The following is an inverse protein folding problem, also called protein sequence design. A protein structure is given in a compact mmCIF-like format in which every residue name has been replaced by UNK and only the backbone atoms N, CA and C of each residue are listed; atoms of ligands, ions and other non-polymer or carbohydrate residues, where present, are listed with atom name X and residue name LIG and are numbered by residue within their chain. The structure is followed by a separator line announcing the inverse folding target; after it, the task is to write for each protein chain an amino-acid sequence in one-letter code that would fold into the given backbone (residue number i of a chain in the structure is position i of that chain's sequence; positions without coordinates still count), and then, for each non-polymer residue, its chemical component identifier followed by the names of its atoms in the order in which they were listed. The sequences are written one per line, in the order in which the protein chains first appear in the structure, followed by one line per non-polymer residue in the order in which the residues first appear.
data_IF_824177472776
#
_entry.id   IF_824177472776
#
_cell.length_a   1.000
_cell.length_b   1.000
_cell.length_c   1.000
_cell.angle_alpha   90.00
_cell.angle_beta   90.00
_cell.angle_gamma   90.00
#
_symmetry.space_group_name_H-M   'P 1'
#
loop_
_entity.id
_entity.type
_entity.pdbx_description
1 polymer ?
#
# COMPACT_ATOMS: atom_id res chain seq x y z
N UNK A 1 29.66 -39.07 52.98
CA UNK A 1 28.58 -38.15 53.48
C UNK A 1 28.41 -37.04 53.21
N UNK A 2 27.51 -36.55 52.03
CA UNK A 2 26.14 -36.66 51.74
C UNK A 2 25.64 -35.59 52.75
N UNK A 3 25.20 -34.52 51.47
CA UNK A 3 24.41 -33.03 51.96
C UNK A 3 24.93 -31.86 52.92
N UNK A 4 24.25 -30.76 52.53
CA UNK A 4 23.08 -30.16 52.00
C UNK A 4 23.89 -28.86 51.43
N UNK A 5 22.90 -28.87 49.60
CA UNK A 5 22.58 -27.58 49.44
C UNK A 5 21.19 -26.68 49.32
N UNK A 6 21.04 -25.65 50.53
CA UNK A 6 19.82 -25.07 50.39
C UNK A 6 19.67 -23.98 49.08
N UNK A 7 19.17 -24.52 48.04
CA UNK A 7 19.01 -23.73 46.77
C UNK A 7 17.44 -22.43 47.38
N UNK A 8 17.84 -21.19 48.00
CA UNK A 8 16.32 -20.55 47.64
C UNK A 8 15.90 -20.54 46.20
N UNK A 9 14.49 -21.09 46.19
CA UNK A 9 13.60 -20.76 45.21
C UNK A 9 12.78 -19.27 45.18
N UNK A 10 13.45 -18.75 44.06
CA UNK A 10 13.31 -17.30 43.32
C UNK A 10 12.53 -17.58 41.81
N UNK A 11 11.30 -17.90 42.49
CA UNK A 11 9.72 -17.95 41.49
C UNK A 11 9.65 -16.76 41.05
N UNK A 12 10.39 -15.77 40.08
CA UNK A 12 9.98 -14.33 39.42
C UNK A 12 8.91 -15.14 38.38
N UNK A 13 7.55 -14.49 39.01
CA UNK A 13 6.86 -14.43 38.23
C UNK A 13 6.62 -13.35 36.80
N UNK A 14 7.27 -13.49 35.28
CA UNK A 14 7.34 -12.73 34.55
C UNK A 14 5.67 -12.88 33.98
N UNK A 15 4.96 -11.44 34.32
CA UNK A 15 3.68 -11.04 33.86
C UNK A 15 4.68 -10.93 33.08
N UNK A 16 3.90 -11.70 31.62
CA UNK A 16 3.42 -11.51 29.92
C UNK A 16 2.64 -10.17 29.64
N UNK A 17 3.24 -8.81 29.92
CA UNK A 17 2.63 -8.23 29.17
C UNK A 17 1.91 -8.09 27.70
N UNK A 18 0.96 -9.15 27.15
CA UNK A 18 0.17 -9.31 25.99
C UNK A 18 -0.02 -8.08 25.81
N UNK A 19 0.69 -6.92 24.67
CA UNK A 19 0.05 -6.04 24.31
C UNK A 19 -0.78 -6.40 23.17
N UNK A 20 -2.22 -6.45 23.86
CA UNK A 20 -3.20 -6.37 22.39
C UNK A 20 -2.68 -5.68 21.91
N UNK A 21 -2.43 -5.91 20.34
CA UNK A 21 -2.37 -5.17 19.33
C UNK A 21 -3.99 -4.82 19.09
N UNK A 22 -4.32 -3.71 19.57
CA UNK A 22 -5.58 -3.33 19.04
C UNK A 22 -5.79 -3.87 17.49
N UNK A 23 -6.52 -4.93 16.98
CA UNK A 23 -6.88 -5.25 15.77
C UNK A 23 -7.19 -3.84 14.45
N UNK A 24 -6.74 -3.44 13.77
CA UNK A 24 -7.47 -1.77 12.93
C UNK A 24 -9.15 -2.89 12.88
N UNK A 25 -9.76 -1.83 13.00
CA UNK A 25 -11.24 -2.50 12.67
C UNK A 25 -11.05 -2.13 11.10
N UNK A 26 -11.47 -2.80 10.02
CA UNK A 26 -11.69 -2.70 8.56
C UNK A 26 -10.65 -3.69 7.86
N UNK A 27 -11.44 -3.95 6.80
CA UNK A 27 -10.30 -4.43 5.55
C UNK A 27 -9.74 -3.50 4.51
N UNK A 28 -8.75 -3.39 4.36
CA UNK A 28 -8.71 -1.92 3.59
C UNK A 28 -7.76 -2.74 2.47
N UNK A 29 -7.75 -4.03 2.22
CA UNK A 29 -7.54 -4.90 1.28
C UNK A 29 -8.30 -4.43 -0.60
N UNK A 30 -7.45 -4.50 -1.27
CA UNK A 30 -7.67 -4.14 -2.38
C UNK A 30 -8.37 -5.61 -2.85
N UNK A 31 -10.07 -5.90 -3.72
CA UNK A 31 -10.41 -6.98 -3.80
C UNK A 31 -10.05 -7.29 -5.54
N UNK A 32 -9.28 -7.83 -6.10
CA UNK A 32 -8.90 -7.66 -7.44
C UNK A 32 -9.83 -9.31 -7.84
N UNK A 33 -9.62 -9.88 -6.82
CA UNK A 33 -10.84 -11.34 -7.68
C UNK A 33 -12.08 -10.49 -7.86
N UNK A 34 -12.95 -9.71 -7.81
CA UNK A 34 -14.40 -9.45 -7.89
C UNK A 34 -14.07 -8.51 -9.29
N UNK A 35 -12.89 -8.08 -9.84
CA UNK A 35 -13.18 -7.44 -11.19
C UNK A 35 -12.35 -8.05 -12.40
N UNK A 36 -13.29 -7.62 -13.20
CA UNK A 36 -13.06 -8.29 -14.57
C UNK A 36 -12.25 -7.15 -15.52
N UNK A 37 -11.19 -8.07 -16.13
CA UNK A 37 -10.50 -7.23 -17.50
C UNK A 37 -11.28 -6.35 -17.99
N UNK A 38 -10.76 -4.91 -17.93
CA UNK A 38 -11.68 -3.94 -18.34
C UNK A 38 -12.21 -2.57 -17.26
N UNK A 39 -12.31 -3.41 -16.13
CA UNK A 39 -12.67 -2.50 -14.94
C UNK A 39 -12.10 -1.57 -14.74
N UNK A 40 -12.28 -0.35 -14.62
CA UNK A 40 -11.58 0.59 -14.09
C UNK A 40 -12.34 1.57 -13.42
N UNK A 41 -11.69 2.71 -12.89
CA UNK A 41 -11.67 3.52 -11.92
C UNK A 41 -10.87 5.20 -12.52
N UNK A 42 -11.28 6.40 -12.47
CA UNK A 42 -10.74 7.16 -12.98
C UNK A 42 -10.89 8.51 -12.09
N UNK A 43 -9.96 9.00 -11.70
CA UNK A 43 -9.32 9.94 -10.40
C UNK A 43 -8.82 11.32 -11.03
N UNK A 44 -10.01 12.00 -10.76
CA UNK A 44 -9.24 13.64 -10.98
C UNK A 44 -7.70 13.92 -10.30
N UNK A 45 -6.93 14.48 -10.32
CA UNK A 45 -5.89 14.80 -9.43
C UNK A 45 -5.77 16.25 -9.52
N UNK A 46 -5.41 16.95 -8.52
CA UNK A 46 -5.59 18.35 -8.57
C UNK A 46 -4.17 18.89 -9.59
N UNK A 47 -3.14 18.73 -9.28
CA UNK A 47 -1.90 18.40 -10.09
C UNK A 47 -1.64 18.01 -11.39
N UNK A 48 -1.88 16.94 -11.82
CA UNK A 48 -1.87 15.99 -12.91
C UNK A 48 -2.84 15.45 -13.92
N UNK A 49 -4.25 16.26 -13.81
CA UNK A 49 -5.29 15.81 -14.52
C UNK A 49 -6.18 14.54 -14.13
N UNK A 50 -6.95 14.52 -15.14
CA UNK A 50 -7.59 12.97 -15.33
C UNK A 50 -6.57 11.82 -15.31
N UNK A 51 -6.77 10.84 -14.57
CA UNK A 51 -6.26 9.25 -14.79
C UNK A 51 -7.19 8.66 -14.95
N UNK A 52 -6.86 7.06 -15.60
CA UNK A 52 -7.81 5.84 -15.49
C UNK A 52 -6.95 4.78 -14.73
N UNK A 53 -7.11 3.87 -14.05
CA UNK A 53 -6.57 3.00 -13.29
C UNK A 53 -7.39 1.79 -13.98
N UNK A 54 -6.68 0.87 -14.87
CA UNK A 54 -7.49 -0.25 -15.48
C UNK A 54 -6.86 -1.21 -14.86
N UNK A 55 -7.84 -2.58 -14.68
CA UNK A 55 -7.59 -3.50 -14.49
C UNK A 55 -7.68 -4.07 -15.24
N UNK A 56 -6.43 -4.92 -15.80
CA UNK A 56 -6.40 -6.20 -16.97
C UNK A 56 -6.07 -7.27 -16.49
N UNK A 57 -6.15 -7.87 -15.51
CA UNK A 57 -6.26 -9.22 -14.94
C UNK A 57 -5.33 -9.62 -13.89
N UNK A 58 -4.49 -10.66 -13.89
CA UNK A 58 -3.77 -11.67 -13.03
C UNK A 58 -2.75 -12.38 -14.21
N UNK A 59 -1.92 -12.64 -13.61
CA UNK A 59 -0.89 -13.31 -13.92
C UNK A 59 0.10 -13.99 -13.13
N UNK A 60 0.30 -15.15 -12.93
CA UNK A 60 1.08 -16.14 -12.05
C UNK A 60 0.76 -15.58 -10.37
N UNK A 61 -0.44 -15.50 -10.17
CA UNK A 61 -1.37 -15.01 -8.97
C UNK A 61 -1.11 -13.57 -8.76
N UNK A 62 -0.13 -12.52 -9.35
CA UNK A 62 -0.24 -10.97 -9.06
C UNK A 62 -0.96 -10.59 -10.08
N UNK A 63 -1.64 -9.21 -9.91
CA UNK A 63 -2.85 -8.24 -10.40
C UNK A 63 -2.09 -7.40 -11.17
N UNK A 64 -2.26 -6.97 -12.04
CA UNK A 64 -2.20 -6.09 -13.51
C UNK A 64 -2.79 -4.73 -13.50
N UNK A 65 -2.87 -3.48 -13.14
CA UNK A 65 -3.12 -2.16 -13.33
C UNK A 65 -2.92 -1.71 -14.55
N UNK A 66 -3.53 -1.24 -15.19
CA UNK A 66 -2.66 -0.28 -16.30
C UNK A 66 -3.54 1.32 -16.00
N UNK A 67 -2.37 2.48 -16.33
CA UNK A 67 -2.72 3.51 -16.07
C UNK A 67 -2.67 4.75 -17.11
N UNK A 68 -3.90 5.53 -17.27
CA UNK A 68 -4.10 6.15 -18.47
C UNK A 68 -4.56 7.75 -18.23
N UNK A 69 -3.48 8.23 -18.95
CA UNK A 69 -4.00 9.64 -18.50
C UNK A 69 -4.52 10.53 -20.08
N UNK A 70 -5.49 11.09 -19.61
CA UNK A 70 -6.51 11.93 -20.62
C UNK A 70 -8.13 11.85 -20.31
N UNK A 71 -8.74 11.45 -21.88
CA UNK A 71 -10.22 11.75 -21.37
C UNK A 71 -10.79 10.30 -21.43
N UNK A 72 -10.12 8.99 -21.53
CA UNK A 72 -10.54 7.90 -21.66
C UNK A 72 -9.31 6.69 -21.74
N UNK A 73 -9.86 5.70 -21.04
CA UNK A 73 -8.82 4.87 -20.78
C UNK A 73 -8.18 3.79 -21.60
N UNK A 74 -7.59 4.83 -22.29
CA UNK A 74 -7.09 4.35 -24.11
C UNK A 74 -5.89 4.85 -24.56
N UNK A 75 -5.00 4.05 -25.58
CA UNK A 75 -3.85 4.41 -26.19
C UNK A 75 -2.57 3.68 -25.44
N UNK A 76 -1.62 4.34 -25.29
CA UNK A 76 -0.55 3.93 -24.42
C UNK A 76 -0.52 4.10 -22.92
N UNK A 77 -0.37 2.60 -21.90
CA UNK A 77 -0.57 3.66 -20.86
C UNK A 77 0.87 4.07 -20.76
N UNK A 78 0.00 5.11 -19.31
CA UNK A 78 1.48 6.08 -18.48
C UNK A 78 2.05 5.07 -17.59
N UNK A 79 1.62 4.43 -17.01
CA UNK A 79 2.26 3.18 -16.19
C UNK A 79 1.70 1.86 -15.71
N UNK A 80 2.44 0.85 -15.99
CA UNK A 80 1.63 -0.11 -15.49
C UNK A 80 2.47 -0.41 -14.10
N UNK A 81 1.44 -0.96 -13.21
CA UNK A 81 1.62 -1.36 -11.58
C UNK A 81 1.49 -3.26 -11.51
N UNK A 82 2.21 -3.83 -10.97
CA UNK A 82 1.60 -5.14 -10.59
C UNK A 82 1.96 -5.50 -8.96
N UNK A 83 0.52 -6.18 -8.64
CA UNK A 83 -0.01 -5.80 -7.31
C UNK A 83 0.04 -7.12 -7.20
N UNK A 84 0.06 -7.20 -5.67
CA UNK A 84 -0.13 -8.59 -4.83
C UNK A 84 -1.63 -8.84 -4.30
N UNK A 85 -1.71 -9.93 -3.75
CA UNK A 85 -3.41 -10.58 -3.75
C UNK A 85 -3.90 -9.51 -2.95
N UNK A 86 -3.34 -8.43 -2.17
CA UNK A 86 -3.82 -7.74 -1.34
C UNK A 86 -4.02 -6.47 -1.94
N UNK A 87 -3.38 -6.05 -2.89
CA UNK A 87 -3.13 -4.71 -3.32
C UNK A 87 -1.65 -4.40 -3.03
N UNK A 88 -1.05 -4.57 -2.58
CA UNK A 88 0.39 -4.00 -2.31
C UNK A 88 1.52 -3.95 -3.69
N UNK A 89 1.63 -2.97 -3.72
CA UNK A 89 2.73 -2.70 -5.19
C UNK A 89 3.44 -3.98 -5.00
N UNK A 90 4.05 -4.42 -6.07
CA UNK A 90 5.42 -5.11 -6.32
C UNK A 90 6.08 -4.73 -7.12
N UNK A 91 5.66 -4.06 -8.18
CA UNK A 91 6.39 -3.56 -9.48
C UNK A 91 5.43 -1.97 -9.78
N UNK A 92 6.04 -0.98 -10.02
CA UNK A 92 5.76 0.09 -10.92
C UNK A 92 6.95 0.63 -12.13
N UNK A 93 6.24 0.40 -13.11
CA UNK A 93 6.59 0.60 -14.41
C UNK A 93 6.24 1.94 -15.24
N UNK A 94 6.73 3.11 -16.12
CA UNK A 94 6.27 3.98 -16.58
C UNK A 94 6.41 3.32 -17.79
N UNK A 95 5.80 4.23 -18.97
CA UNK A 95 6.23 3.96 -20.14
C UNK A 95 7.16 3.58 -21.38
N UNK A 96 8.63 4.20 -20.46
CA UNK A 96 9.69 4.55 -20.44
C UNK A 96 10.59 2.95 -20.28
N UNK A 97 10.06 2.65 -20.05
CA UNK A 97 10.51 1.13 -18.95
C UNK A 97 11.53 1.39 -17.63
N UNK A 98 11.43 2.58 -17.00
CA UNK A 98 11.96 3.00 -15.69
C UNK A 98 10.87 2.32 -14.86
N UNK A 99 11.45 0.97 -14.43
CA UNK A 99 11.19 0.34 -13.24
C UNK A 99 11.41 0.42 -11.64
N UNK A 100 10.35 1.12 -10.99
CA UNK A 100 10.52 0.31 -9.35
C UNK A 100 9.90 -0.55 -8.97
N UNK A 101 10.88 -1.37 -8.59
CA UNK A 101 10.08 -2.73 -7.23
C UNK A 101 10.28 -2.38 -5.89
N UNK A 102 9.37 -3.38 -4.84
CA UNK A 102 9.53 -3.28 -3.96
C UNK A 102 9.03 -4.43 -3.26
N UNK A 103 10.23 -4.66 -2.23
CA UNK A 103 10.45 -5.72 -1.79
C UNK A 103 10.18 -5.85 0.44
N UNK A 104 9.27 -6.58 0.80
CA UNK A 104 8.26 -7.66 0.20
C UNK A 104 7.36 -7.07 -0.91
N UNK A 105 6.78 -5.83 -0.30
CA UNK A 105 5.64 -5.06 -1.37
C UNK A 105 5.81 -3.19 -0.70
N UNK A 106 5.03 -2.76 -1.18
CA UNK A 106 5.27 -1.61 -0.91
C UNK A 106 4.34 -1.07 0.26
N UNK A 107 3.71 -1.87 1.17
CA UNK A 107 2.73 -1.91 2.36
C UNK A 107 1.50 -1.07 2.28
N UNK A 108 1.36 -0.49 0.44
CA UNK A 108 -0.15 0.49 0.61
C UNK A 108 -1.12 -0.01 1.45
N UNK A 109 -1.57 -1.37 1.18
CA UNK A 109 -2.96 -1.89 2.01
C UNK A 109 -2.44 -3.04 2.85
N UNK A 110 -1.22 -2.52 3.97
CA UNK A 110 -0.85 -3.09 5.35
C UNK A 110 -1.14 -2.80 6.64
N UNK A 111 -2.17 -3.13 7.30
CA UNK A 111 -2.40 -2.17 8.45
C UNK A 111 -1.39 -2.08 9.48
N UNK A 112 -0.95 -1.38 10.37
CA UNK A 112 -0.30 -1.43 11.26
C UNK A 112 1.08 -0.85 10.81
N UNK A 113 2.22 -1.01 11.58
CA UNK A 113 3.36 -0.89 11.42
C UNK A 113 4.09 -2.07 9.97
N UNK A 114 4.52 -1.44 9.03
CA UNK A 114 5.46 -2.27 7.84
C UNK A 114 6.49 -1.76 7.48
N UNK A 115 7.47 -2.47 7.18
CA UNK A 115 8.76 -1.90 6.31
C UNK A 115 9.08 -3.00 4.95
N UNK A 116 9.18 -2.00 4.12
CA UNK A 116 9.80 -2.54 2.76
C UNK A 116 10.85 -1.73 1.95
N UNK A 117 11.83 -2.27 1.27
CA UNK A 117 12.84 -1.86 0.54
C UNK A 117 11.93 -1.21 -0.81
N UNK A 118 12.34 -0.18 -1.43
CA UNK A 118 12.01 0.13 -2.47
C UNK A 118 13.32 0.17 -3.38
N UNK A 119 13.90 -0.70 -4.92
CA UNK A 119 14.58 -0.87 -5.74
C UNK A 119 13.91 0.01 -6.96
N UNK A 120 15.36 1.12 -6.64
CA UNK A 120 15.05 1.94 -8.53
C UNK A 120 16.09 1.50 -9.61
N UNK A 121 15.84 1.64 -10.54
CA UNK A 121 17.03 1.72 -11.49
C UNK A 121 18.69 1.80 -10.75
N UNK A 122 19.92 0.68 -11.66
CA UNK A 122 20.72 1.04 -10.99
C UNK A 122 21.08 0.24 -9.29
N UNK A 123 20.09 -0.64 -9.09
CA UNK A 123 20.08 -1.31 -7.71
C UNK A 123 20.19 -0.31 -6.51
N UNK A 124 19.57 1.40 -6.67
CA UNK A 124 19.64 2.10 -5.67
C UNK A 124 18.02 1.21 -4.80
N UNK A 125 18.87 1.32 -3.44
CA UNK A 125 18.05 0.71 -2.55
C UNK A 125 17.38 1.38 -1.40
N UNK A 126 16.27 1.69 -1.28
CA UNK A 126 15.80 2.95 -0.25
C UNK A 126 14.82 1.79 0.60
N UNK A 127 14.94 2.39 1.98
CA UNK A 127 14.50 1.50 2.71
C UNK A 127 13.13 2.87 3.62
N UNK A 128 12.37 1.73 3.70
CA UNK A 128 10.96 2.69 4.17
C UNK A 128 10.27 2.43 5.27
N UNK A 129 9.55 2.81 5.99
CA UNK A 129 8.57 2.67 7.10
C UNK A 129 7.89 3.07 7.24
N UNK A 130 6.24 2.59 6.74
CA UNK A 130 4.57 2.90 6.55
C UNK A 130 4.46 2.73 7.79
N UNK A 131 3.18 3.37 8.05
CA UNK A 131 2.29 3.37 9.21
C UNK A 131 0.94 3.90 8.99
N UNK A 132 0.12 2.19 8.59
CA UNK A 132 -1.32 2.44 7.95
C UNK A 132 -1.95 2.77 9.32
N UNK A 133 -2.97 2.89 9.22
CA UNK A 133 -4.29 3.08 10.30
C UNK A 133 -5.68 3.23 9.18
N UNK A 134 -6.58 2.27 9.58
CA UNK A 134 -7.98 2.19 9.22
C UNK A 134 -8.69 3.72 9.45
N UNK A 135 -9.62 4.21 8.64
CA UNK A 135 -10.71 4.92 9.11
C UNK A 135 -11.63 4.47 8.90
N UNK A 136 -13.17 5.07 9.17
CA UNK A 136 -14.40 4.83 8.73
C UNK A 136 -14.53 4.16 7.61
N UNK A 137 -14.17 4.85 6.57
CA UNK A 137 -14.38 4.84 5.15
C UNK A 137 -13.12 4.38 4.42
N UNK A 138 -11.98 3.83 5.10
CA UNK A 138 -10.31 3.39 4.18
C UNK A 138 -9.18 3.70 5.41
N UNK A 139 -8.29 4.25 4.68
CA UNK A 139 -7.23 4.35 5.73
C UNK A 139 -6.51 5.82 5.69
N UNK A 140 -5.56 5.90 6.51
CA UNK A 140 -4.71 6.80 6.36
C UNK A 140 -3.10 6.68 6.70
N UNK A 141 -2.17 7.18 6.11
CA UNK A 141 -0.81 6.65 6.49
C UNK A 141 0.66 7.70 6.54
N UNK A 142 1.38 7.42 7.24
CA UNK A 142 2.83 7.92 7.28
C UNK A 142 3.72 6.97 6.75
N UNK A 143 4.47 7.46 5.78
CA UNK A 143 5.35 7.13 5.42
C UNK A 143 6.83 7.68 5.81
N UNK A 144 8.08 6.85 6.38
CA UNK A 144 9.19 7.38 6.64
C UNK A 144 10.39 7.21 6.17
N UNK A 145 11.68 7.25 5.20
CA UNK A 145 12.52 7.03 5.17
C UNK A 145 13.69 6.09 6.38
N UNK A 146 14.64 5.31 6.23
CA UNK A 146 15.78 4.72 7.62
C UNK A 146 15.98 5.92 8.17
N UNK A 147 16.04 7.10 7.81
CA UNK A 147 16.46 8.08 8.92
C UNK A 147 15.43 9.36 9.47
N UNK A 148 14.11 8.50 9.17
CA UNK A 148 13.03 9.75 9.62
C UNK A 148 12.99 10.82 8.86
N UNK A 149 13.86 10.96 7.81
CA UNK A 149 13.81 12.62 7.57
C UNK A 149 12.48 12.48 6.24
N UNK A 150 12.54 11.39 5.07
CA UNK A 150 11.59 11.66 3.75
C UNK A 150 10.52 11.65 4.59
N UNK A 151 9.45 12.02 4.44
CA UNK A 151 8.05 11.69 4.99
C UNK A 151 7.36 12.03 4.15
N UNK A 152 6.06 10.81 3.65
CA UNK A 152 4.65 10.92 2.27
C UNK A 152 3.83 10.66 3.28
N UNK A 153 2.49 11.64 3.33
CA UNK A 153 1.07 11.28 4.10
C UNK A 153 -0.05 10.90 2.98
N UNK A 154 -0.66 10.45 3.55
CA UNK A 154 -1.93 10.23 2.85
C UNK A 154 -3.18 10.23 3.61
N UNK A 155 -4.76 10.28 2.87
CA UNK A 155 -5.76 9.15 3.97
C UNK A 155 -6.40 9.02 2.38
N UNK A 156 -7.07 7.89 1.89
CA UNK A 156 -7.64 7.64 0.93
C UNK A 156 -8.67 6.97 1.57
N UNK A 157 -10.03 7.03 0.81
CA UNK A 157 -11.23 6.19 1.26
C UNK A 157 -11.23 5.12 0.20
N UNK A 158 -12.17 4.31 0.56
CA UNK A 158 -12.26 3.14 0.33
C UNK A 158 -14.22 2.81 -0.25
N UNK A 159 -14.07 2.28 -1.37
CA UNK A 159 -15.60 1.50 -1.83
C UNK A 159 -15.59 0.16 -0.97
N UNK A 160 -16.18 -0.89 -1.18
CA UNK A 160 -16.67 -2.16 -0.41
C UNK A 160 -15.55 -3.01 -1.55
N UNK A 161 -14.87 -3.01 -2.54
CA UNK A 161 -14.06 -3.95 -3.37
C UNK A 161 -12.56 -3.33 -2.84
N UNK A 162 -12.32 -2.55 -1.99
CA UNK A 162 -11.36 -1.53 -1.58
C UNK A 162 -10.54 -0.88 -2.76
N UNK A 163 -11.78 -0.25 -3.86
CA UNK A 163 -10.97 0.35 -4.82
C UNK A 163 -10.60 2.06 -4.13
N UNK A 164 -9.74 2.55 -4.82
CA UNK A 164 -9.34 3.88 -4.09
C UNK A 164 -10.50 4.28 -3.99
N UNK A 165 -11.15 5.51 -3.35
CA UNK A 165 -12.04 6.54 -3.28
C UNK A 165 -11.37 8.04 -3.52
N UNK A 166 -12.09 9.00 -2.98
CA UNK A 166 -11.19 10.15 -3.09
C UNK A 166 -10.02 10.02 -1.49
N UNK A 167 -9.12 11.27 -1.82
CA UNK A 167 -8.38 11.14 -0.82
C UNK A 167 -7.40 12.30 -0.94
N UNK A 168 -6.26 12.16 -0.43
CA UNK A 168 -5.15 13.28 -0.06
C UNK A 168 -3.82 12.65 0.05
N UNK A 169 -2.81 12.83 -1.06
CA UNK A 169 -1.24 12.75 -0.91
C UNK A 169 -0.50 14.35 -0.47
N UNK A 170 0.22 13.56 0.45
CA UNK A 170 1.44 14.86 0.57
C UNK A 170 2.41 13.83 0.99
N UNK A 171 3.14 14.23 -0.58
CA UNK A 171 4.63 13.54 -0.75
C UNK A 171 5.74 14.73 -1.47
N UNK A 172 7.02 13.82 -1.74
CA UNK A 172 7.99 14.77 -2.44
C UNK A 172 7.77 15.96 -3.38
N UNK A 173 6.43 15.93 -4.28
CA UNK A 173 6.18 17.12 -4.86
C UNK A 173 5.45 18.19 -4.51
N UNK A 174 4.97 17.79 -2.91
CA UNK A 174 3.73 18.66 -1.94
C UNK A 174 2.38 17.95 -2.18
N UNK A 175 1.51 18.66 -1.90
CA UNK A 175 0.26 18.56 -1.54
C UNK A 175 -0.49 17.97 -3.02
N UNK A 176 -1.28 16.45 -2.92
CA UNK A 176 -2.45 16.50 -3.93
C UNK A 176 -3.74 16.07 -3.57
N UNK A 177 -5.12 16.39 -4.33
CA UNK A 177 -6.05 16.16 -4.10
C UNK A 177 -6.52 15.13 -5.00
N UNK A 178 -6.96 13.71 -4.54
CA UNK A 178 -7.94 12.67 -5.49
C UNK A 178 -9.19 12.47 -5.68
N UNK A 179 -10.14 13.08 -6.57
CA UNK A 179 -11.23 12.91 -6.44
C UNK A 179 -11.90 11.74 -7.93
N UNK A 180 -12.79 10.99 -7.05
CA UNK A 180 -13.35 9.59 -8.34
C UNK A 180 -14.55 10.25 -8.77
N UNK A 181 -14.15 10.35 -10.02
CA UNK A 181 -15.03 11.06 -11.06
C UNK A 181 -15.66 9.84 -12.00
N UNK A 182 -15.44 8.61 -12.12
CA UNK A 182 -16.06 7.87 -12.52
C UNK A 182 -15.14 6.70 -12.32
N UNK A 183 -16.46 5.22 -12.60
CA UNK A 183 -16.19 3.61 -11.83
C UNK A 183 -17.13 3.04 -12.86
N UNK A 184 -15.88 2.17 -13.43
CA UNK A 184 -16.35 1.30 -14.56
C UNK A 184 -16.77 -0.46 -14.25
N UNK A 185 -17.25 -0.67 -13.17
CA UNK A 185 -17.65 -2.07 -12.39
C UNK A 185 -19.05 -2.33 -11.98
N UNK A 186 -19.68 -3.19 -12.45
CA UNK A 186 -20.58 -3.73 -11.88
C UNK A 186 -20.48 -4.59 -10.57
#
# INVERSE_FOLDING_TARGET
MIREMKLPLLVTCLAALTACAAQPTGDIRWKPELLNAGDYVSVSQSRDGLIHHMFVGSDRGNYVVQSYRGASPEGEPAFTTVLDRDGNYLLWEDQDGYQVRYEPHDCTRTLGTCRYTEIRPNNLRVRWTRVTTATEVGFKYVETDRNGGRKVTGEIALDARGVAGDGTVNGYFGGQNFTVVNRSYE
#
